data_IF_033552168114
#
_entry.id   IF_033552168114
#
_cell.length_a   1.000
_cell.length_b   1.000
_cell.length_c   1.000
_cell.angle_alpha   90.00
_cell.angle_beta   90.00
_cell.angle_gamma   90.00
#
_symmetry.space_group_name_H-M   'P 1'
#
loop_
_entity.id
_entity.type
_entity.pdbx_description
1 polymer ?
#
# COMPACT_ATOMS: atom_id res chain seq x y z
N UNK A 1 -53.19 -71.40 5.01
CA UNK A 1 -52.83 -70.84 4.06
C UNK A 1 -52.40 -69.31 4.71
N UNK A 2 -51.46 -69.40 5.23
CA UNK A 2 -51.41 -67.64 5.54
C UNK A 2 -50.96 -66.65 4.54
N UNK A 3 -51.57 -65.45 4.56
CA UNK A 3 -50.90 -65.01 3.65
C UNK A 3 -50.15 -63.92 4.54
N UNK A 4 -48.72 -63.52 4.05
CA UNK A 4 -48.43 -62.19 5.04
C UNK A 4 -47.96 -61.07 3.91
N UNK A 5 -48.93 -60.05 4.71
CA UNK A 5 -48.68 -58.39 3.51
C UNK A 5 -47.39 -58.30 4.28
N UNK A 6 -46.52 -57.74 3.43
CA UNK A 6 -45.08 -57.41 3.47
C UNK A 6 -45.42 -55.33 3.40
N UNK A 7 -45.66 -54.66 4.51
CA UNK A 7 -45.60 -53.08 4.40
C UNK A 7 -44.69 -52.51 3.82
N UNK A 8 -43.56 -52.28 2.58
CA UNK A 8 -42.69 -51.45 2.54
C UNK A 8 -43.03 -49.96 3.07
N UNK A 9 -42.28 -49.04 3.62
CA UNK A 9 -42.10 -47.94 4.26
C UNK A 9 -41.16 -47.07 3.12
N UNK A 10 -41.53 -46.36 2.51
CA UNK A 10 -40.68 -45.87 1.91
C UNK A 10 -40.61 -44.54 2.68
N UNK A 11 -38.94 -44.33 3.13
CA UNK A 11 -38.59 -43.31 4.01
C UNK A 11 -37.61 -42.71 3.18
N UNK A 12 -38.52 -41.00 2.87
CA UNK A 12 -37.76 -40.22 1.89
C UNK A 12 -37.20 -39.16 2.68
N UNK A 13 -35.82 -39.33 2.35
CA UNK A 13 -34.76 -38.61 2.78
C UNK A 13 -34.93 -37.38 2.24
N UNK A 14 -35.59 -36.13 3.02
CA UNK A 14 -35.48 -34.78 2.77
C UNK A 14 -33.67 -34.27 2.83
N UNK A 15 -32.92 -34.02 2.02
CA UNK A 15 -31.75 -33.35 2.15
C UNK A 15 -32.16 -32.09 2.51
N UNK A 16 -32.05 -31.26 3.44
CA UNK A 16 -32.25 -29.92 3.59
C UNK A 16 -30.49 -29.66 2.84
N UNK A 17 -30.31 -29.21 2.34
CA UNK A 17 -28.85 -28.38 1.83
C UNK A 17 -29.13 -27.18 2.33
N UNK A 18 -28.49 -27.16 3.21
CA UNK A 18 -27.97 -25.57 3.90
C UNK A 18 -27.09 -25.02 2.70
N UNK A 19 -27.88 -23.93 2.15
CA UNK A 19 -27.16 -22.86 1.00
C UNK A 19 -26.02 -22.42 1.79
N UNK A 20 -24.52 -22.99 2.47
CA UNK A 20 -23.39 -21.91 2.85
C UNK A 20 -23.84 -20.93 2.20
N UNK A 21 -23.94 -19.74 2.77
CA UNK A 21 -24.26 -18.22 2.34
C UNK A 21 -22.75 -17.96 1.78
N UNK A 22 -22.59 -17.95 0.60
CA UNK A 22 -21.80 -17.57 -0.21
C UNK A 22 -21.61 -16.23 -0.20
N UNK A 23 -20.42 -15.52 1.04
CA UNK A 23 -19.58 -14.69 1.50
C UNK A 23 -18.59 -14.79 1.87
N UNK A 24 -18.07 -13.98 0.37
CA UNK A 24 -16.73 -13.58 0.50
C UNK A 24 -16.00 -12.38 0.97
N UNK A 25 -15.06 -12.32 1.47
CA UNK A 25 -14.22 -11.25 1.68
C UNK A 25 -13.14 -11.13 1.49
N UNK A 26 -12.91 -9.35 1.12
CA UNK A 26 -10.87 -8.99 0.87
C UNK A 26 -10.54 -8.02 1.70
N UNK A 27 -9.44 -7.71 2.29
CA UNK A 27 -8.75 -7.33 3.23
C UNK A 27 -7.64 -6.75 2.17
N UNK A 28 -8.23 -5.28 1.91
CA UNK A 28 -7.48 -4.46 1.38
C UNK A 28 -6.76 -3.33 2.18
N UNK A 29 -4.93 -3.36 1.84
CA UNK A 29 -3.98 -2.26 2.24
C UNK A 29 -3.83 -1.33 1.03
N UNK A 30 -3.64 -0.14 1.82
CA UNK A 30 -3.09 0.88 1.10
C UNK A 30 -1.83 1.44 1.99
N UNK A 31 -0.76 2.23 1.57
CA UNK A 31 0.02 2.87 1.77
C UNK A 31 0.37 4.08 0.95
N UNK A 32 0.88 5.08 1.43
CA UNK A 32 1.56 6.52 0.75
C UNK A 32 3.13 5.90 0.10
N UNK A 33 3.07 7.29 -0.39
CA UNK A 33 4.35 7.43 -1.47
C UNK A 33 5.97 6.26 -0.52
N UNK A 34 6.29 5.68 -1.52
CA UNK A 34 7.47 5.27 -1.31
C UNK A 34 8.64 5.67 -2.02
N UNK A 35 8.90 6.65 -1.37
CA UNK A 35 10.25 7.50 -1.94
C UNK A 35 11.46 7.25 -1.52
N UNK A 36 13.05 7.39 -2.17
CA UNK A 36 14.18 7.37 -2.10
C UNK A 36 15.33 8.36 -2.38
N UNK A 37 15.10 8.92 -1.13
CA UNK A 37 16.45 10.10 -0.60
C UNK A 37 17.77 9.79 -0.70
N UNK A 38 18.97 10.30 -0.90
CA UNK A 38 20.06 9.96 -0.80
C UNK A 38 20.42 9.36 1.04
N UNK A 39 19.78 9.63 1.31
CA UNK A 39 20.13 9.24 2.84
C UNK A 39 19.75 8.12 3.37
N UNK A 40 18.60 7.79 2.23
CA UNK A 40 17.82 6.39 2.72
C UNK A 40 18.89 5.11 1.55
N UNK A 41 19.28 5.44 0.36
CA UNK A 41 20.30 4.80 0.06
C UNK A 41 21.80 4.39 0.72
N UNK A 42 21.80 5.96 1.45
CA UNK A 42 23.19 5.26 2.13
C UNK A 42 23.05 4.61 3.36
N UNK A 43 21.78 4.80 4.05
CA UNK A 43 21.19 4.19 4.98
C UNK A 43 21.01 2.45 4.91
N UNK A 44 20.73 2.26 3.37
CA UNK A 44 20.67 0.69 3.21
C UNK A 44 21.99 0.17 2.85
N UNK A 45 22.67 0.66 2.42
CA UNK A 45 24.08 0.60 1.62
C UNK A 45 25.37 -0.18 2.68
N UNK A 46 24.99 -1.49 2.16
CA UNK A 46 26.30 -2.35 3.60
C UNK A 46 27.07 -2.16 2.64
N UNK A 47 28.43 -1.72 2.78
CA UNK A 47 29.74 -1.73 2.59
C UNK A 47 30.68 -2.67 2.60
N UNK A 48 30.38 -4.29 3.58
CA UNK A 48 30.96 -5.31 3.70
C UNK A 48 30.78 -6.58 2.51
N UNK A 49 29.36 -5.95 2.33
CA UNK A 49 28.31 -6.95 1.25
C UNK A 49 28.60 -6.33 -0.33
N UNK A 50 29.14 -5.32 -0.06
CA UNK A 50 28.80 -4.09 -1.91
C UNK A 50 27.40 -4.18 -1.84
N UNK A 51 26.36 -4.01 -1.55
CA UNK A 51 25.11 -4.46 -1.69
C UNK A 51 24.32 -3.48 -0.75
N UNK A 52 22.69 -3.19 -1.48
CA UNK A 52 21.58 -2.56 -0.63
C UNK A 52 20.99 -3.55 0.43
N UNK A 53 19.96 -2.73 1.56
CA UNK A 53 19.10 -3.67 2.04
C UNK A 53 18.12 -2.62 2.81
N UNK A 54 16.93 -2.93 2.30
CA UNK A 54 15.99 -2.24 2.73
C UNK A 54 14.99 -3.00 4.05
N UNK A 55 15.41 -4.30 3.69
CA UNK A 55 13.82 -5.22 4.84
C UNK A 55 14.15 -4.29 6.43
N UNK A 56 14.64 -3.53 6.70
CA UNK A 56 14.82 -3.22 8.45
C UNK A 56 14.14 -2.13 8.17
N UNK A 57 13.51 -1.61 7.08
CA UNK A 57 12.89 -0.24 6.75
C UNK A 57 11.48 -0.56 7.54
N UNK A 58 11.01 -2.09 6.66
CA UNK A 58 9.44 -2.54 7.21
C UNK A 58 9.23 -3.23 7.86
N UNK A 59 10.21 -3.69 8.95
CA UNK A 59 10.12 -5.00 9.98
C UNK A 59 9.25 -5.03 10.81
N UNK A 60 8.67 -3.41 11.25
CA UNK A 60 7.89 -3.24 12.01
C UNK A 60 6.28 -3.04 11.57
N UNK A 61 6.02 -3.01 10.45
CA UNK A 61 5.25 -3.06 9.52
C UNK A 61 4.58 -4.31 8.41
N UNK A 62 5.60 -4.64 8.52
CA UNK A 62 5.64 -6.35 7.62
C UNK A 62 4.31 -7.01 8.27
N UNK A 63 4.09 -7.46 9.54
CA UNK A 63 2.86 -8.26 9.96
C UNK A 63 1.49 -7.79 9.47
N UNK A 64 1.41 -6.28 9.33
CA UNK A 64 0.52 -5.52 9.68
C UNK A 64 -0.22 -5.85 8.17
N UNK A 65 0.98 -5.71 6.83
CA UNK A 65 1.25 -5.63 5.93
C UNK A 65 0.68 -6.91 4.83
N UNK A 66 1.39 -8.37 5.37
CA UNK A 66 0.75 -9.56 5.49
C UNK A 66 -0.75 -10.15 5.48
N UNK A 67 -1.22 -9.69 6.19
CA UNK A 67 -2.46 -9.97 7.01
C UNK A 67 -3.47 -9.13 6.08
N UNK A 68 -3.22 -8.44 4.53
CA UNK A 68 -3.49 -7.98 3.75
C UNK A 68 -3.61 -8.98 2.86
N UNK A 69 -4.89 -9.03 1.90
CA UNK A 69 -5.33 -10.03 0.50
C UNK A 69 -4.83 -9.31 -0.75
N UNK A 70 -4.91 -8.01 -0.39
CA UNK A 70 -4.49 -6.93 -1.89
C UNK A 70 -3.90 -6.14 -0.77
N UNK A 71 -2.81 -5.77 -0.92
CA UNK A 71 -1.55 -4.85 -0.54
C UNK A 71 -1.15 -4.20 -1.40
N UNK A 72 -1.39 -2.69 -1.27
CA UNK A 72 -0.75 -1.67 -2.55
C UNK A 72 0.02 -1.07 -2.49
N UNK A 73 1.36 -0.34 -2.84
CA UNK A 73 2.28 0.64 -2.72
C UNK A 73 2.52 1.76 -3.99
N UNK A 74 2.52 2.73 -3.58
CA UNK A 74 2.85 3.96 -4.82
C UNK A 74 4.55 3.99 -4.35
N UNK A 75 4.80 3.56 -5.95
CA UNK A 75 6.13 3.41 -5.84
C UNK A 75 6.85 4.82 -6.81
N UNK A 76 6.62 5.78 -5.72
CA UNK A 76 7.10 7.01 -6.05
C UNK A 76 8.93 7.44 -6.92
N UNK A 77 9.44 6.77 -7.02
CA UNK A 77 11.16 6.45 -7.91
C UNK A 77 11.28 5.87 -9.32
N UNK A 78 11.92 5.65 -9.71
CA UNK A 78 12.40 4.57 -10.77
C UNK A 78 13.61 3.78 -10.41
N UNK A 79 13.78 2.79 -10.93
CA UNK A 79 14.97 1.95 -11.02
C UNK A 79 15.65 2.35 -12.17
N UNK A 80 16.47 3.81 -12.65
CA UNK A 80 17.27 3.92 -13.84
C UNK A 80 18.85 3.07 -13.54
N UNK A 81 18.85 2.59 -12.73
CA UNK A 81 19.99 1.93 -12.35
C UNK A 81 21.08 2.45 -11.84
N UNK A 82 22.79 2.44 -11.59
CA UNK A 82 23.94 3.44 -11.46
C UNK A 82 24.09 4.57 -11.73
N UNK A 83 24.46 5.71 -11.39
CA UNK A 83 24.46 6.27 -10.06
C UNK A 83 23.10 6.43 -9.26
N UNK A 84 23.09 5.51 -8.45
CA UNK A 84 21.55 5.18 -7.64
C UNK A 84 21.55 6.98 -6.83
N UNK A 85 20.69 7.74 -6.90
CA UNK A 85 20.20 9.20 -6.91
C UNK A 85 19.49 9.45 -6.12
N UNK A 86 18.89 10.19 -5.05
CA UNK A 86 17.80 10.92 -4.68
C UNK A 86 17.25 12.20 -5.31
N UNK A 87 16.35 13.00 -4.61
CA UNK A 87 15.92 14.43 -5.30
C UNK A 87 16.96 14.65 -6.38
N UNK A 88 16.62 15.35 -7.07
CA UNK A 88 15.37 15.75 -7.97
C UNK A 88 14.74 14.80 -8.66
N UNK A 89 15.61 13.74 -9.33
CA UNK A 89 15.54 12.58 -10.00
C UNK A 89 15.56 11.58 -9.70
N UNK A 90 14.83 10.48 -9.20
CA UNK A 90 15.20 9.37 -8.34
C UNK A 90 15.62 8.06 -9.13
N UNK A 91 16.76 7.64 -8.73
CA UNK A 91 16.86 6.38 -9.14
C UNK A 91 17.61 5.69 -7.89
N UNK A 92 16.44 4.59 -7.77
CA UNK A 92 16.44 3.64 -6.64
C UNK A 92 17.33 2.15 -7.25
N UNK A 93 17.69 1.71 -5.75
CA UNK A 93 18.60 0.30 -5.74
C UNK A 93 16.89 -0.38 -5.98
N UNK A 94 17.45 -1.45 -7.21
CA UNK A 94 16.21 -2.96 -7.21
C UNK A 94 15.72 -3.47 -5.89
N UNK A 95 16.94 -3.32 -5.00
CA UNK A 95 16.62 -3.80 -3.33
C UNK A 95 15.33 -3.28 -2.77
N UNK A 96 15.08 -1.90 -2.96
CA UNK A 96 14.13 -1.60 -2.47
C UNK A 96 13.01 -2.28 -2.63
N UNK A 97 12.87 -2.15 -3.90
CA UNK A 97 11.23 -3.04 -4.68
C UNK A 97 11.40 -4.49 -4.35
N UNK A 98 12.31 -4.88 -3.95
CA UNK A 98 12.71 -6.37 -3.23
C UNK A 98 12.17 -6.42 -1.46
N UNK A 99 12.51 -5.76 -1.08
CA UNK A 99 12.19 -5.55 0.17
C UNK A 99 10.61 -4.83 0.50
N UNK A 100 10.01 -4.64 -0.65
CA UNK A 100 8.42 -4.16 -0.77
C UNK A 100 7.79 -5.19 -1.03
N UNK A 101 8.15 -6.25 -1.96
CA UNK A 101 8.06 -7.68 -2.15
C UNK A 101 8.36 -8.21 -0.82
N UNK A 102 9.50 -8.56 -0.28
CA UNK A 102 9.58 -9.45 0.90
C UNK A 102 8.57 -8.85 2.20
N UNK A 103 8.33 -7.39 1.74
CA UNK A 103 7.53 -6.76 3.44
C UNK A 103 6.04 -7.53 2.97
N UNK A 104 5.37 -7.76 1.96
CA UNK A 104 3.86 -8.28 1.82
C UNK A 104 3.55 -7.65 0.94
N UNK A 105 3.76 -6.54 0.04
CA UNK A 105 3.21 -6.21 -0.86
C UNK A 105 3.12 -6.75 -2.15
N UNK A 106 1.86 -7.07 -2.99
CA UNK A 106 1.70 -7.71 -4.19
C UNK A 106 1.25 -6.98 -5.30
N UNK A 107 0.66 -5.95 -4.85
CA UNK A 107 0.20 -4.80 -6.13
C UNK A 107 1.73 -3.17 -5.98
N UNK A 108 1.87 -3.07 -6.63
CA UNK A 108 2.97 -1.82 -6.96
C UNK A 108 2.61 -0.53 -7.77
N UNK A 109 1.83 0.27 -7.74
CA UNK A 109 1.14 1.29 -8.68
C UNK A 109 2.48 2.25 -9.07
N UNK A 110 2.49 2.26 -10.43
CA UNK A 110 3.50 3.67 -10.90
C UNK A 110 3.45 4.83 -11.56
N UNK A 111 2.29 5.33 -11.93
CA UNK A 111 1.73 6.33 -12.56
C UNK A 111 2.16 7.19 -11.08
N UNK A 112 2.70 8.32 -11.20
CA UNK A 112 3.40 9.23 -10.09
C UNK A 112 3.47 10.83 -11.38
N UNK A 113 4.31 11.68 -10.41
CA UNK A 113 5.43 12.76 -10.49
C UNK A 113 6.71 12.34 -11.12
N UNK A 114 6.80 10.91 -10.55
CA UNK A 114 8.27 10.94 -10.68
C UNK A 114 8.54 9.82 -11.36
N UNK A 115 7.35 9.43 -12.37
CA UNK A 115 7.60 7.80 -13.30
C UNK A 115 8.32 8.13 -14.07
N UNK A 116 8.87 9.45 -14.83
CA UNK A 116 9.96 9.64 -16.02
C UNK A 116 10.95 9.60 -15.36
N UNK A 117 11.15 9.69 -14.22
CA UNK A 117 13.13 9.80 -13.44
C UNK A 117 14.10 9.33 -14.61
N UNK A 118 15.02 9.14 -14.96
CA UNK A 118 15.83 8.60 -15.17
C UNK A 118 15.44 8.69 -17.17
N UNK A 119 14.08 8.79 -17.72
CA UNK A 119 13.87 9.00 -18.61
C UNK A 119 13.22 7.84 -19.04
N UNK A 120 12.99 7.80 -20.75
CA UNK A 120 12.69 5.93 -21.00
C UNK A 120 13.18 5.05 -20.21
N UNK A 121 14.62 4.96 -20.01
CA UNK A 121 15.41 3.57 -19.96
C UNK A 121 14.96 3.16 -18.32
N UNK A 122 14.58 5.04 -17.35
CA UNK A 122 14.25 4.67 -16.16
C UNK A 122 13.12 3.77 -15.87
N UNK A 123 11.67 4.32 -17.11
CA UNK A 123 10.45 3.39 -16.70
C UNK A 123 10.88 2.04 -17.28
N UNK A 124 11.33 1.65 -18.56
CA UNK A 124 11.51 0.31 -19.00
C UNK A 124 12.41 -0.49 -17.50
N UNK A 125 13.35 0.07 -17.16
CA UNK A 125 14.35 -0.51 -15.94
C UNK A 125 13.32 -1.01 -14.59
N UNK A 126 12.55 0.19 -14.25
CA UNK A 126 11.58 -0.11 -13.71
C UNK A 126 10.21 -1.41 -13.33
N UNK A 127 10.09 -1.56 -14.84
CA UNK A 127 9.08 -2.27 -15.38
C UNK A 127 9.70 -3.71 -15.46
N UNK A 128 10.93 -3.61 -15.59
CA UNK A 128 11.76 -5.25 -15.66
C UNK A 128 12.01 -5.66 -14.55
N UNK A 129 12.05 -4.72 -13.45
CA UNK A 129 12.49 -4.99 -11.77
C UNK A 129 11.41 -5.40 -11.67
N UNK A 130 10.26 -4.98 -11.47
CA UNK A 130 8.82 -5.10 -10.99
C UNK A 130 8.55 -6.48 -11.68
N UNK A 131 8.89 -6.80 -12.83
CA UNK A 131 8.46 -7.71 -14.15
C UNK A 131 9.14 -9.10 -13.29
N UNK A 132 10.73 -9.38 -12.96
CA UNK A 132 11.50 -9.85 -12.27
C UNK A 132 11.12 -10.42 -10.79
N UNK A 133 10.36 -9.32 -10.26
CA UNK A 133 9.86 -9.82 -8.64
C UNK A 133 8.61 -10.80 -8.61
N UNK A 134 7.99 -10.72 -10.00
CA UNK A 134 6.08 -11.27 -10.35
C UNK A 134 5.72 -10.17 -9.40
N UNK A 135 5.67 -9.21 -8.92
CA UNK A 135 4.79 -8.44 -8.01
C UNK A 135 3.70 -7.67 -9.10
N UNK A 136 2.55 -7.79 -9.26
CA UNK A 136 1.65 -7.15 -10.10
C UNK A 136 1.87 -5.38 -9.75
N UNK A 137 1.72 -5.04 -11.29
CA UNK A 137 1.77 -3.51 -11.12
C UNK A 137 1.08 -2.97 -12.33
N UNK A 138 0.99 -1.50 -12.24
CA UNK A 138 0.10 -1.02 -12.94
C UNK A 138 0.28 1.06 -12.75
N UNK A 139 -0.11 1.45 -14.36
CA UNK A 139 -0.05 3.18 -14.33
C UNK A 139 1.29 3.38 -15.51
N UNK A 140 2.58 2.50 -15.46
CA UNK A 140 3.16 2.76 -16.77
C UNK A 140 3.55 1.56 -17.35
N UNK A 141 3.37 1.56 -18.56
CA UNK A 141 3.53 0.61 -19.95
C UNK A 141 4.59 0.98 -20.99
N UNK A 142 5.23 -0.03 -21.15
CA UNK A 142 6.49 -0.08 -22.36
C UNK A 142 5.59 0.11 -24.03
N UNK A 143 4.25 -0.06 -24.38
CA UNK A 143 3.57 0.24 -24.80
C UNK A 143 2.18 0.26 -25.03
N UNK A 144 1.37 0.70 -26.25
CA UNK A 144 -0.61 0.33 -26.32
C UNK A 144 -0.80 -0.84 -26.38
N UNK A 145 0.06 -1.43 -27.02
CA UNK A 145 -0.57 -3.14 -26.76
C UNK A 145 -0.11 -3.55 -25.18
N UNK A 146 0.72 -3.67 -24.52
CA UNK A 146 0.85 -3.97 -23.03
C UNK A 146 -0.44 -3.40 -22.41
N UNK A 147 -0.60 -1.91 -22.44
CA UNK A 147 -1.98 -0.87 -21.67
C UNK A 147 -3.06 -1.72 -21.77
N UNK A 148 -2.77 -2.21 -23.36
CA UNK A 148 -4.32 -2.66 -23.70
C UNK A 148 -4.65 -4.13 -23.26
N UNK A 149 -3.64 -4.62 -23.00
CA UNK A 149 -3.66 -6.03 -22.66
C UNK A 149 -3.95 -6.38 -20.53
N UNK A 150 -2.92 -5.71 -20.43
CA UNK A 150 -3.13 -5.41 -18.66
C UNK A 150 -3.64 -4.15 -17.85
N UNK A 151 -4.07 -3.37 -18.14
CA UNK A 151 -5.27 -2.78 -17.82
C UNK A 151 -6.42 -2.43 -18.02
N UNK A 152 -7.51 -1.92 -17.49
CA UNK A 152 -7.29 -2.23 -16.08
C UNK A 152 -6.61 -3.31 -15.14
N UNK A 153 -5.90 -3.16 -14.62
CA UNK A 153 -4.75 -4.32 -13.61
C UNK A 153 -6.44 -5.08 -13.09
N UNK A 154 -6.51 -6.36 -13.53
CA UNK A 154 -7.30 -7.50 -13.02
C UNK A 154 -6.86 -7.95 -11.57
N UNK A 155 -7.40 -8.49 -10.59
CA UNK A 155 -6.98 -9.03 -9.42
C UNK A 155 -8.20 -10.03 -8.96
N UNK A 156 -7.94 -10.84 -9.39
CA UNK A 156 -9.02 -12.20 -8.87
C UNK A 156 -8.60 -12.82 -7.70
N UNK A 157 -9.50 -12.75 -6.13
CA UNK A 157 -8.96 -12.98 -4.78
C UNK A 157 -10.52 -13.27 -4.24
N UNK A 158 -10.26 -14.39 -3.80
CA UNK A 158 -11.41 -15.06 -2.86
C UNK A 158 -12.75 -14.44 -3.31
N UNK A 159 -13.19 -15.35 -4.84
CA UNK A 159 -14.53 -15.19 -5.07
C UNK A 159 -15.19 -13.88 -6.04
N UNK A 160 -14.08 -12.88 -5.78
CA UNK A 160 -14.29 -11.32 -6.04
C UNK A 160 -12.86 -11.00 -7.19
N UNK A 161 -13.97 -10.34 -8.08
CA UNK A 161 -12.41 -9.56 -9.16
C UNK A 161 -12.76 -8.26 -8.79
N UNK A 162 -11.56 -7.52 -8.84
CA UNK A 162 -10.96 -6.76 -8.83
C UNK A 162 -10.58 -5.56 -9.94
N UNK A 163 -10.63 -4.61 -10.47
CA UNK A 163 -9.96 -3.83 -11.39
C UNK A 163 -9.58 -2.70 -10.37
N UNK A 164 -8.12 -2.52 -10.66
CA UNK A 164 -7.11 -1.33 -10.48
C UNK A 164 -6.82 -0.63 -11.31
N UNK A 165 -7.40 0.68 -10.80
CA UNK A 165 -7.16 1.68 -12.01
C UNK A 165 -5.93 3.02 -11.42
N UNK A 166 -4.57 3.29 -12.03
CA UNK A 166 -3.46 4.34 -11.41
C UNK A 166 -3.18 5.80 -12.46
N UNK A 167 -3.49 6.80 -12.36
CA UNK A 167 -3.33 7.93 -12.64
C UNK A 167 -2.10 8.75 -12.25
N UNK A 168 -1.65 9.70 -12.88
CA UNK A 168 -0.90 10.97 -12.11
C UNK A 168 -1.19 12.51 -12.98
N UNK A 169 -0.92 13.50 -12.21
CA UNK A 169 -1.38 15.06 -12.32
C UNK A 169 -0.54 15.07 -13.46
N UNK A 170 0.73 14.75 -13.32
CA UNK A 170 1.57 14.92 -14.39
C UNK A 170 3.43 14.46 -13.80
N UNK A 171 4.21 14.80 -14.75
CA UNK A 171 5.36 13.77 -14.63
C UNK A 171 6.59 14.91 -13.94
N UNK A 172 6.44 15.73 -13.62
CA UNK A 172 7.30 17.03 -13.35
C UNK A 172 7.88 17.70 -14.19
N UNK A 173 7.32 18.25 -15.30
CA UNK A 173 8.02 18.28 -16.61
C UNK A 173 9.01 17.70 -17.60
N UNK A 174 8.80 16.31 -17.33
CA UNK A 174 9.51 15.04 -17.64
C UNK A 174 8.87 14.52 -19.36
N UNK A 175 8.96 14.37 -19.94
CA UNK A 175 8.43 13.05 -21.07
C UNK A 175 8.89 11.46 -21.33
N UNK A 176 8.42 10.78 -21.98
CA UNK A 176 9.23 9.63 -21.96
C UNK A 176 8.64 9.52 -23.53
N UNK A 177 10.04 9.51 -24.44
CA UNK A 177 9.43 8.72 -25.98
C UNK A 177 8.47 7.67 -25.91
N UNK A 178 7.65 7.96 -26.68
CA UNK A 178 6.73 6.56 -27.97
C UNK A 178 7.83 5.71 -27.91
N UNK A 179 7.17 4.58 -27.71
CA UNK A 179 6.15 4.37 -27.62
C UNK A 179 5.99 4.05 -26.01
N UNK A 180 6.64 4.44 -25.36
CA UNK A 180 5.80 4.29 -23.86
C UNK A 180 5.11 5.19 -23.31
N UNK A 181 4.02 4.63 -22.10
CA UNK A 181 2.70 5.02 -21.84
C UNK A 181 2.83 5.27 -20.15
N UNK A 182 2.77 6.54 -19.50
CA UNK A 182 2.40 7.11 -18.39
C UNK A 182 0.94 7.30 -18.89
N UNK A 183 0.32 6.92 -17.38
CA UNK A 183 -1.17 7.03 -17.19
C UNK A 183 -1.71 8.68 -16.62
N UNK A 184 -2.17 9.62 -17.57
CA UNK A 184 -2.32 10.63 -16.55
C UNK A 184 -3.63 11.12 -16.58
N UNK A 185 -4.29 11.80 -15.19
CA UNK A 185 -5.57 12.18 -15.19
C UNK A 185 -5.90 12.97 -16.46
N UNK A 186 -6.69 12.05 -16.99
CA UNK A 186 -7.25 12.71 -18.30
C UNK A 186 -9.35 12.15 -18.61
N UNK A 187 -9.95 12.94 -18.60
CA UNK A 187 -11.20 12.48 -18.56
C UNK A 187 -12.13 11.30 -19.30
N UNK A 188 -11.14 11.57 -20.69
CA UNK A 188 -11.41 10.89 -21.93
C UNK A 188 -11.23 9.52 -22.11
N UNK A 189 -9.84 9.63 -21.52
CA UNK A 189 -8.72 8.07 -21.13
C UNK A 189 -9.57 7.57 -20.15
N UNK A 190 -9.82 8.05 -18.84
CA UNK A 190 -10.42 7.80 -18.12
C UNK A 190 -11.73 6.95 -17.68
N UNK A 191 -12.58 8.13 -18.56
CA UNK A 191 -13.97 7.40 -19.28
C UNK A 191 -14.08 5.70 -19.95
N UNK A 192 -12.87 6.37 -20.80
CA UNK A 192 -12.65 4.69 -21.68
C UNK A 192 -12.15 3.53 -20.54
N UNK A 193 -11.36 3.75 -19.83
CA UNK A 193 -10.75 2.64 -18.80
C UNK A 193 -12.16 2.25 -17.73
N UNK A 194 -12.38 3.34 -16.95
CA UNK A 194 -13.59 2.88 -16.44
C UNK A 194 -14.82 1.69 -17.26
N UNK A 195 -15.20 2.26 -18.86
CA UNK A 195 -15.96 1.37 -19.30
C UNK A 195 -15.29 0.45 -19.18
N UNK A 196 -14.40 0.28 -19.73
CA UNK A 196 -13.60 -1.49 -19.85
C UNK A 196 -13.65 -1.91 -18.47
N UNK A 197 -13.56 -1.37 -17.92
CA UNK A 197 -13.74 -2.16 -16.19
C UNK A 197 -15.14 -2.80 -15.88
N UNK A 198 -16.14 -1.81 -15.84
CA UNK A 198 -17.37 -2.20 -16.11
C UNK A 198 -17.65 -3.02 -17.05
N UNK A 199 -17.56 -3.30 -18.57
CA UNK A 199 -17.63 -4.72 -19.41
C UNK A 199 -16.84 -5.38 -19.22
N UNK A 200 -16.02 -5.91 -18.55
CA UNK A 200 -15.07 -7.00 -17.86
C UNK A 200 -15.82 -7.21 -16.48
N UNK A 201 -17.25 -6.94 -16.40
CA UNK A 201 -17.93 -7.41 -15.06
C UNK A 201 -17.38 -7.87 -13.56
N UNK A 202 -16.25 -6.42 -13.22
CA UNK A 202 -15.76 -6.59 -12.39
C UNK A 202 -16.48 -6.52 -10.86
N UNK A 203 -16.63 -6.48 -9.66
CA UNK A 203 -16.74 -6.76 -8.63
C UNK A 203 -16.75 -5.36 -7.71
N UNK A 204 -15.53 -5.03 -8.33
CA UNK A 204 -15.36 -3.46 -7.12
C UNK A 204 -13.92 -2.65 -8.00
N UNK A 205 -14.23 -1.81 -7.86
CA UNK A 205 -13.02 -0.45 -9.01
C UNK A 205 -12.65 0.52 -7.80
N UNK A 206 -11.30 0.33 -7.52
CA UNK A 206 -9.79 0.98 -6.88
C UNK A 206 -9.60 1.85 -7.88
N UNK A 207 -9.96 2.77 -7.69
CA UNK A 207 -9.16 4.07 -8.71
C UNK A 207 -7.88 5.05 -7.98
N UNK A 208 -6.58 4.78 -7.96
CA UNK A 208 -5.51 5.29 -7.41
C UNK A 208 -4.92 6.52 -7.92
N UNK A 209 -4.69 7.97 -7.70
CA UNK A 209 -4.58 9.36 -7.94
C UNK A 209 -3.30 9.88 -7.33
N UNK A 210 -2.45 10.01 -8.49
CA UNK A 210 -1.49 10.68 -7.53
C UNK A 210 -1.95 12.18 -7.84
N UNK A 211 -2.01 12.92 -7.03
CA UNK A 211 -2.85 14.75 -7.96
C UNK A 211 -2.76 15.35 -6.29
N UNK A 212 -2.94 16.71 -6.66
CA UNK A 212 -3.36 17.71 -5.53
C UNK A 212 -2.16 18.82 -5.53
N UNK A 213 -2.08 19.17 -4.43
CA UNK A 213 -1.03 20.25 -4.29
C UNK A 213 -0.07 20.05 -3.03
N UNK A 214 1.47 19.66 -3.47
CA UNK A 214 2.11 19.21 -2.24
C UNK A 214 1.79 19.91 -0.97
N UNK A 215 2.17 19.10 0.19
CA UNK A 215 2.50 20.06 1.69
C UNK A 215 1.17 20.33 2.42
N UNK A 216 0.11 20.64 1.33
CA UNK A 216 -1.28 20.77 1.68
C UNK A 216 -2.06 19.71 2.67
N UNK A 217 -2.89 20.26 3.79
CA UNK A 217 -2.90 18.96 4.67
C UNK A 217 -4.75 19.22 4.27
N UNK A 218 -5.22 19.35 3.83
CA UNK A 218 -6.64 19.49 3.10
C UNK A 218 -7.19 19.30 1.70
N UNK A 219 -7.88 18.67 0.71
CA UNK A 219 -8.14 18.33 -0.42
C UNK A 219 -8.29 19.70 -0.94
N UNK A 220 -8.10 19.92 -2.08
CA UNK A 220 -8.26 21.48 -3.23
C UNK A 220 -9.34 20.98 -3.51
N UNK A 221 -9.70 22.59 -4.67
CA UNK A 221 -11.04 21.74 -5.72
C UNK A 221 -11.02 20.36 -6.60
N UNK A 222 -9.04 20.75 -7.42
CA UNK A 222 -8.64 19.55 -8.02
C UNK A 222 -9.37 18.43 -8.10
N UNK A 223 -8.70 18.14 -6.34
CA UNK A 223 -8.84 17.24 -5.88
C UNK A 223 -10.53 16.24 -5.98
N UNK A 224 -10.92 17.19 -5.43
CA UNK A 224 -12.71 17.04 -5.40
C UNK A 224 -13.60 17.09 -6.38
N UNK A 225 -12.66 17.64 -7.43
CA UNK A 225 -13.79 17.28 -9.00
C UNK A 225 -13.57 16.11 -9.29
N UNK A 226 -11.97 15.70 -9.28
CA UNK A 226 -11.43 13.99 -9.70
C UNK A 226 -12.44 13.34 -9.03
N UNK A 227 -12.24 13.27 -7.72
CA UNK A 227 -13.11 12.42 -6.78
C UNK A 227 -14.25 12.12 -7.19
N UNK A 228 -15.11 13.57 -7.69
CA UNK A 228 -16.85 13.35 -8.08
C UNK A 228 -16.92 12.61 -9.36
N UNK A 229 -15.77 13.12 -10.25
CA UNK A 229 -15.72 12.28 -11.79
C UNK A 229 -15.50 10.70 -11.49
N UNK A 230 -14.84 10.17 -10.51
CA UNK A 230 -14.27 8.66 -10.50
C UNK A 230 -15.28 8.12 -9.84
N UNK A 231 -16.20 9.01 -9.08
CA UNK A 231 -18.01 8.00 -8.52
C UNK A 231 -18.92 8.22 -9.66
N UNK A 232 -18.91 9.17 -10.27
CA UNK A 232 -19.29 9.33 -11.51
C UNK A 232 -19.40 8.05 -12.45
N UNK A 233 -18.46 7.47 -12.81
CA UNK A 233 -17.74 7.02 -13.78
C UNK A 233 -18.03 5.41 -12.90
N UNK A 234 -18.22 5.12 -11.55
CA UNK A 234 -18.06 3.56 -10.83
C UNK A 234 -17.31 3.41 -9.53
N UNK A 235 -16.47 4.41 -9.35
CA UNK A 235 -15.30 4.04 -8.42
C UNK A 235 -15.98 3.61 -7.23
N UNK A 236 -15.66 2.39 -6.47
CA UNK A 236 -15.80 2.11 -4.90
C UNK A 236 -15.10 3.12 -4.19
N UNK A 237 -13.48 2.94 -4.43
CA UNK A 237 -12.54 3.54 -3.75
C UNK A 237 -11.57 4.26 -4.45
N UNK A 238 -11.77 5.94 -4.25
CA UNK A 238 -10.56 6.23 -4.55
C UNK A 238 -9.33 6.58 -3.38
N UNK A 239 -8.19 6.40 -3.65
CA UNK A 239 -6.95 6.78 -2.97
C UNK A 239 -5.90 7.66 -3.66
N UNK A 240 -5.48 8.16 -2.80
CA UNK A 240 -4.83 9.71 -3.04
C UNK A 240 -3.11 9.10 -2.75
N UNK A 241 -2.35 9.89 -3.41
CA UNK A 241 -0.89 10.32 -2.89
C UNK A 241 -0.56 11.41 -3.39
N UNK A 242 0.57 11.62 -3.33
CA UNK A 242 1.44 13.20 -3.97
C UNK A 242 1.45 14.24 -3.06
N UNK A 243 0.49 14.34 -1.95
CA UNK A 243 0.54 15.88 -1.22
C UNK A 243 1.57 16.07 -0.01
N UNK A 244 2.47 14.08 -0.33
CA UNK A 244 3.54 14.01 1.07
C UNK A 244 2.95 14.28 2.71
N UNK A 245 1.80 14.49 2.48
CA UNK A 245 1.27 14.68 4.13
C UNK A 245 -0.31 13.99 4.34
N UNK A 246 -0.84 13.78 5.37
CA UNK A 246 -1.43 13.20 5.96
C UNK A 246 -3.07 14.02 5.20
N UNK A 247 -3.81 13.73 4.59
CA UNK A 247 -5.20 14.23 4.24
C UNK A 247 -6.28 13.47 4.55
N UNK A 248 -7.34 13.58 4.94
CA UNK A 248 -8.36 12.96 5.51
C UNK A 248 -9.24 11.80 4.73
N UNK A 249 -9.31 10.42 4.99
CA UNK A 249 -9.99 9.79 4.54
C UNK A 249 -11.56 9.70 5.03
N UNK A 250 -12.38 9.11 4.20
CA UNK A 250 -13.96 9.12 4.54
C UNK A 250 -14.80 8.46 3.72
N UNK A 251 -15.43 7.56 4.43
CA UNK A 251 -16.37 7.03 4.26
C UNK A 251 -17.17 7.62 4.30
N UNK A 252 -18.25 7.45 2.94
CA UNK A 252 -19.27 8.62 2.39
C UNK A 252 -20.29 7.70 1.61
N UNK A 253 -21.46 8.00 1.52
CA UNK A 253 -22.66 7.76 0.89
C UNK A 253 -22.60 8.25 -0.68
N UNK A 254 -23.01 7.14 -1.65
CA UNK A 254 -22.63 7.97 -2.88
C UNK A 254 -23.90 6.93 -3.58
N UNK A 255 -24.89 7.52 -4.63
CA UNK A 255 -25.84 7.00 -4.80
C UNK A 255 -26.70 5.44 -4.11
N UNK A 256 -26.78 5.56 -2.76
CA UNK A 256 -26.96 4.85 -1.70
C UNK A 256 -25.95 3.76 -1.24
N UNK A 257 -24.56 3.58 -1.63
CA UNK A 257 -23.62 2.79 -1.51
C UNK A 257 -22.23 3.42 -0.59
N UNK A 258 -21.69 2.99 0.02
CA UNK A 258 -21.23 3.42 0.43
C UNK A 258 -19.75 3.22 0.33
N UNK A 259 -19.24 4.17 -0.18
CA UNK A 259 -17.97 4.67 -0.98
C UNK A 259 -16.82 5.01 -0.57
N UNK A 260 -15.21 4.67 -0.24
CA UNK A 260 -14.37 4.85 0.44
C UNK A 260 -13.25 6.15 -0.06
N UNK A 261 -13.00 7.61 0.36
CA UNK A 261 -11.81 8.30 -0.19
C UNK A 261 -10.71 8.74 0.59
N UNK A 262 -9.46 7.94 0.44
CA UNK A 262 -8.82 8.62 1.28
C UNK A 262 -7.65 9.49 0.38
N UNK A 263 -7.94 10.82 0.78
CA UNK A 263 -7.51 12.10 0.22
C UNK A 263 -5.70 11.68 -0.54
N UNK A 264 -4.93 11.80 1.09
CA UNK A 264 -3.39 11.19 0.55
C UNK A 264 -3.39 10.36 1.72
N UNK A 265 -2.36 9.78 1.76
CA UNK A 265 -1.68 8.59 3.14
C UNK A 265 -0.53 9.17 2.90
N UNK A 266 -0.21 10.32 2.86
CA UNK A 266 1.46 10.72 3.03
C UNK A 266 2.61 10.17 2.83
N UNK A 267 3.65 9.99 3.42
CA UNK A 267 5.04 9.78 2.94
C UNK A 267 4.86 8.06 3.78
N UNK A 268 4.84 7.15 2.99
CA UNK A 268 5.00 5.54 4.03
C UNK A 268 6.60 5.46 3.80
N UNK A 269 7.59 6.07 3.38
CA UNK A 269 9.13 6.07 3.88
C UNK A 269 9.48 7.37 2.32
N UNK A 270 9.97 8.00 3.32
CA UNK A 270 10.81 9.24 2.57
C UNK A 270 11.95 9.49 3.39
N UNK A 271 12.47 11.24 2.72
CA UNK A 271 13.66 11.75 4.23
C UNK A 271 13.20 12.98 3.94
N UNK A 272 11.97 13.24 3.78
CA UNK A 272 11.27 14.62 4.10
C UNK A 272 11.08 14.66 5.38
N UNK A 273 12.02 15.67 6.38
CA UNK A 273 11.54 15.63 7.84
C UNK A 273 11.09 16.62 8.68
N UNK A 274 10.53 17.61 7.83
CA UNK A 274 9.99 18.65 8.52
C UNK A 274 8.51 18.21 8.69
N UNK A 275 7.98 18.41 9.92
CA UNK A 275 6.66 18.30 10.27
C UNK A 275 5.65 18.93 8.99
N UNK A 276 5.24 18.46 8.42
CA UNK A 276 4.16 17.02 8.70
C UNK A 276 4.55 16.06 7.08
N UNK A 277 5.77 16.17 6.91
CA UNK A 277 6.09 15.19 5.77
C UNK A 277 6.43 14.15 6.01
N UNK A 278 6.90 14.02 7.59
CA UNK A 278 7.79 13.06 7.92
C UNK A 278 6.94 11.46 8.62
N UNK A 279 5.81 11.23 7.68
CA UNK A 279 5.37 10.37 8.12
C UNK A 279 4.05 10.11 7.30
N UNK A 280 2.92 8.93 7.01
CA UNK A 280 2.11 8.78 6.77
C UNK A 280 1.17 7.88 7.47
N UNK A 281 0.59 6.79 6.49
CA UNK A 281 -0.28 6.02 6.95
C UNK A 281 -0.66 4.68 6.20
N UNK A 282 -0.90 3.78 6.79
CA UNK A 282 -1.75 2.34 6.41
C UNK A 282 -2.99 2.21 6.96
N UNK A 283 -3.83 2.36 5.08
CA UNK A 283 -5.13 2.16 5.45
C UNK A 283 -5.70 0.95 4.79
N UNK A 284 -6.58 0.29 5.71
CA UNK A 284 -7.02 -1.07 5.61
C UNK A 284 -8.43 -0.78 5.44
N UNK A 285 -9.33 -1.89 4.24
CA UNK A 285 -10.25 -1.04 4.16
C UNK A 285 -11.11 -3.47 3.42
N UNK A 286 -11.97 -3.31 4.52
CA UNK A 286 -12.66 -4.53 4.60
C UNK A 286 -13.88 -4.44 3.11
N UNK A 287 -14.00 -5.59 2.52
CA UNK A 287 -14.94 -5.64 1.64
C UNK A 287 -15.37 -7.13 1.66
N UNK A 288 -16.85 -6.61 1.78
CA UNK A 288 -17.69 -8.22 1.66
C UNK A 288 -18.84 -8.10 0.68
N UNK A 289 -18.64 -9.41 -0.49
CA UNK A 289 -19.61 -10.05 -1.37
C UNK A 289 -20.70 -10.65 -0.12
N UNK A 290 -21.58 -9.91 -0.18
CA UNK A 290 -22.80 -10.63 0.29
C UNK A 290 -23.97 -11.03 -0.95
N UNK A 291 -24.37 -11.68 -1.36
CA UNK A 291 -25.63 -12.24 -2.24
C UNK A 291 -25.22 -11.51 -3.35
N UNK A 292 -23.93 -11.91 -3.81
CA UNK A 292 -23.73 -11.42 -5.14
C UNK A 292 -23.34 -9.59 -4.98
N UNK A 293 -23.63 -8.85 -4.31
CA UNK A 293 -23.48 -7.71 -3.98
C UNK A 293 -22.11 -7.59 -3.35
N UNK A 294 -21.35 -6.68 -3.55
CA UNK A 294 -20.09 -5.47 -2.98
C UNK A 294 -20.45 -4.71 -1.92
N UNK A 295 -19.90 -4.64 -1.04
CA UNK A 295 -20.25 -3.91 0.00
C UNK A 295 -18.85 -3.93 1.02
N UNK A 296 -18.68 -2.21 1.04
CA UNK A 296 -17.90 -1.61 2.12
C UNK A 296 -18.00 -2.22 3.62
N UNK A 297 -16.93 -2.53 4.24
CA UNK A 297 -16.68 -3.07 5.53
C UNK A 297 -16.38 -2.04 6.31
N UNK A 298 -15.31 -2.66 7.67
CA UNK A 298 -14.97 -1.92 8.01
C UNK A 298 -13.64 -1.46 7.36
N UNK A 299 -13.40 0.02 7.64
CA UNK A 299 -12.23 1.06 7.08
C UNK A 299 -11.27 0.83 8.55
N UNK A 300 -9.94 1.08 8.64
CA UNK A 300 -8.90 1.41 9.24
C UNK A 300 -7.96 2.20 8.80
N UNK A 301 -7.31 3.05 10.00
CA UNK A 301 -6.28 3.05 9.27
C UNK A 301 -4.85 2.85 10.72
N UNK A 302 -3.68 3.09 10.64
CA UNK A 302 -2.39 3.02 11.32
C UNK A 302 -1.58 4.33 10.84
N UNK A 303 -1.14 5.15 11.85
CA UNK A 303 -0.44 6.40 11.29
C UNK A 303 0.92 5.64 11.51
N UNK A 304 2.14 5.94 10.71
CA UNK A 304 3.34 5.78 10.73
C UNK A 304 4.02 6.70 10.71
N UNK A 305 5.17 6.70 11.41
CA UNK A 305 6.12 7.87 11.28
C UNK A 305 7.93 6.81 10.65
N UNK A 306 8.47 8.33 9.98
CA UNK A 306 9.30 7.83 9.50
C UNK A 306 10.53 7.89 10.44
N UNK A 307 11.65 7.28 10.90
CA UNK A 307 12.28 6.99 12.00
C UNK A 307 13.71 7.00 11.13
N UNK A 308 14.49 7.94 10.94
CA UNK A 308 15.81 7.68 10.41
C UNK A 308 16.85 7.35 11.51
N UNK A 309 17.14 6.57 12.08
CA UNK A 309 17.54 6.01 13.07
C UNK A 309 19.09 6.39 13.19
N UNK A 310 19.68 7.26 14.13
CA UNK A 310 21.56 7.15 14.12
C UNK A 310 22.11 5.99 14.81
N UNK A 311 22.44 5.21 14.17
CA UNK A 311 23.67 3.90 14.62
C UNK A 311 25.16 4.08 14.38
N UNK A 312 25.87 3.90 14.68
CA UNK A 312 27.18 4.23 14.75
C UNK A 312 28.15 4.21 13.75
N UNK A 313 27.09 3.60 12.62
CA UNK A 313 27.95 4.02 11.19
C UNK A 313 27.45 4.35 9.97
N UNK A 314 25.50 3.87 10.19
CA UNK A 314 24.56 3.74 9.16
C UNK A 314 23.72 4.96 9.64
N UNK A 315 22.59 5.04 9.27
CA UNK A 315 21.58 5.70 9.43
C UNK A 315 20.08 5.37 8.66
N UNK A 316 20.08 3.59 9.25
CA UNK A 316 18.76 2.99 8.86
C UNK A 316 17.79 3.78 9.20
N UNK A 317 16.61 3.69 8.25
CA UNK A 317 15.15 3.95 8.48
C UNK A 317 14.24 3.46 8.67
N UNK A 318 13.43 3.54 9.64
CA UNK A 318 12.50 2.67 10.46
C UNK A 318 10.48 2.87 9.93
N UNK A 319 9.74 2.43 9.32
CA UNK A 319 8.87 2.75 9.41
C UNK A 319 7.85 2.25 10.78
N UNK A 320 7.54 3.57 11.45
CA UNK A 320 6.89 3.01 12.96
C UNK A 320 5.60 3.24 13.07
N UNK A 321 4.54 1.90 13.03
CA UNK A 321 3.29 2.45 13.47
C UNK A 321 3.66 2.44 15.25
N UNK A 322 2.25 3.60 15.93
CA UNK A 322 2.19 3.87 17.05
C UNK A 322 2.34 2.26 18.05
N UNK A 323 3.82 2.55 18.93
CA UNK A 323 4.15 1.41 19.95
C UNK A 323 5.07 2.16 20.63
N UNK A 324 5.16 1.19 21.50
CA UNK A 324 6.38 1.78 22.67
C UNK A 324 7.46 0.88 22.54
N UNK A 325 8.21 1.47 21.37
CA UNK A 325 9.80 0.99 20.74
C UNK A 325 10.53 0.74 22.21
N UNK A 326 10.57 1.74 23.64
CA UNK A 326 11.14 1.27 24.33
C UNK A 326 10.84 0.10 25.78
N UNK A 327 9.79 -0.52 25.01
CA UNK A 327 9.96 -1.72 26.16
C UNK A 327 10.63 -2.82 25.31
N UNK A 328 11.30 -2.77 24.26
CA UNK A 328 12.49 -3.37 23.59
C UNK A 328 13.24 -3.58 23.27
N UNK A 329 13.72 -1.77 23.58
CA UNK A 329 15.06 -1.40 23.35
C UNK A 329 15.51 -0.55 24.41
N UNK A 330 15.58 -0.06 25.47
CA UNK A 330 15.22 1.09 26.16
C UNK A 330 16.17 2.96 25.46
N UNK A 331 16.79 2.64 24.75
CA UNK A 331 17.64 3.43 23.62
C UNK A 331 17.08 3.60 21.85
N UNK A 332 15.84 2.86 21.80
CA UNK A 332 15.74 2.64 20.42
C UNK A 332 15.28 4.17 19.68
N UNK A 333 13.98 4.64 20.58
CA UNK A 333 13.91 6.09 20.46
C UNK A 333 14.52 6.94 21.46
N UNK A 334 15.54 8.30 20.99
CA UNK A 334 16.06 8.79 21.87
C UNK A 334 15.45 10.26 22.19
N UNK A 335 15.65 10.77 23.27
CA UNK A 335 14.88 11.40 23.74
C UNK A 335 14.32 12.79 22.40
N UNK A 336 14.73 13.37 21.64
CA UNK A 336 14.57 14.21 20.65
C UNK A 336 13.84 13.58 19.70
N UNK A 337 14.23 12.02 19.53
CA UNK A 337 13.05 11.54 18.79
C UNK A 337 11.67 11.21 18.85
N UNK A 338 11.58 10.76 20.41
CA UNK A 338 10.29 10.68 20.89
C UNK A 338 9.62 11.83 21.27
N UNK A 339 10.22 12.92 20.95
CA UNK A 339 9.37 14.06 20.70
C UNK A 339 8.55 14.37 19.28
N UNK A 340 9.82 13.96 18.68
CA UNK A 340 9.26 14.01 17.55
C UNK A 340 8.00 12.94 16.76
N UNK A 341 8.06 11.99 17.57
CA UNK A 341 7.30 10.94 17.07
C UNK A 341 6.15 11.15 17.66
N UNK A 342 5.85 11.68 19.11
CA UNK A 342 4.74 12.21 19.83
C UNK A 342 4.01 13.16 18.91
N UNK A 343 4.37 14.10 18.56
CA UNK A 343 4.08 15.47 18.01
C UNK A 343 3.67 14.82 16.79
N UNK A 344 4.26 13.85 16.22
CA UNK A 344 3.55 13.44 14.52
C UNK A 344 2.00 12.75 14.91
N UNK A 345 2.04 11.80 16.05
CA UNK A 345 0.93 11.27 16.20
C UNK A 345 -0.15 12.19 16.56
N UNK A 346 0.09 13.13 17.75
CA UNK A 346 -1.06 13.58 17.96
C UNK A 346 -1.16 14.36 17.40
N UNK A 347 -0.78 15.46 16.15
CA UNK A 347 -1.53 16.06 15.10
C UNK A 347 -2.12 15.41 14.56
N UNK A 348 -1.54 14.15 13.75
CA UNK A 348 -2.28 13.35 12.95
C UNK A 348 -3.71 12.95 13.43
N UNK A 349 -4.29 12.39 14.25
CA UNK A 349 -4.63 12.26 15.02
C UNK A 349 -5.99 13.49 15.20
N UNK A 350 -5.29 14.96 15.60
CA UNK A 350 -5.76 16.11 15.68
C UNK A 350 -6.49 16.23 14.32
N UNK A 351 -6.10 16.36 12.91
CA UNK A 351 -5.97 16.60 11.86
C UNK A 351 -7.35 15.41 11.00
N UNK A 352 -7.27 14.28 11.58
CA UNK A 352 -8.37 13.24 11.65
C UNK A 352 -9.60 13.01 12.99
N UNK A 353 -9.50 13.44 13.23
CA UNK A 353 -10.22 13.42 14.19
C UNK A 353 -11.41 14.86 13.54
N UNK A 354 -11.01 16.18 13.20
CA UNK A 354 -11.67 17.15 13.08
C UNK A 354 -11.96 17.04 11.11
N UNK A 355 -11.46 15.88 10.39
CA UNK A 355 -11.82 16.46 9.30
C UNK A 355 -12.14 14.52 8.35
N UNK A 356 -11.74 13.71 9.03
CA UNK A 356 -11.77 12.39 8.88
C UNK A 356 -13.61 11.73 9.56
N UNK A 357 -13.87 10.60 8.35
CA UNK A 357 -15.33 10.02 8.66
C UNK A 357 -15.38 8.97 8.49
N UNK A 358 -15.92 7.89 9.16
CA UNK A 358 -15.94 6.54 8.61
C UNK A 358 -15.04 5.32 8.56
N UNK A 359 -13.72 6.43 9.52
CA UNK A 359 -12.31 5.40 9.50
C UNK A 359 -12.71 5.24 11.01
N UNK A 360 -11.77 4.06 11.43
CA UNK A 360 -10.71 4.31 13.11
C UNK A 360 -9.70 4.19 13.31
N UNK A 361 -8.71 4.14 14.00
CA UNK A 361 -7.20 4.37 14.72
C UNK A 361 -7.32 2.83 14.53
N UNK A 362 -6.38 1.98 13.99
CA UNK A 362 -6.03 0.26 14.10
C UNK A 362 -4.97 0.83 15.19
N UNK A 363 -5.26 0.21 16.69
CA UNK A 363 -4.06 -0.11 17.66
C UNK A 363 -3.11 -1.19 17.51
N UNK A 364 -2.01 -1.17 17.10
CA UNK A 364 -1.38 -2.09 16.84
C UNK A 364 -0.76 -2.52 17.86
N UNK A 365 -1.42 -3.65 17.94
CA UNK A 365 -0.53 -4.65 19.37
C UNK A 365 0.78 -4.93 19.38
N UNK A 366 1.39 -4.91 20.37
CA UNK A 366 2.84 -5.38 20.54
C UNK A 366 3.19 -6.66 19.93
N UNK A 367 2.47 -7.46 20.29
CA UNK A 367 2.76 -9.11 19.81
C UNK A 367 2.92 -8.73 18.05
N UNK A 368 2.00 -7.58 17.43
CA UNK A 368 2.28 -8.18 16.12
C UNK A 368 3.47 -7.39 15.68
N UNK A 369 3.66 -6.28 16.59
CA UNK A 369 5.05 -6.04 16.10
C UNK A 369 6.27 -6.39 16.25
N UNK A 370 6.26 -7.67 17.53
CA UNK A 370 7.26 -8.36 18.22
C UNK A 370 7.21 -10.09 17.34
N UNK A 371 5.77 -10.12 16.80
CA UNK A 371 6.26 -11.66 15.57
C UNK A 371 6.73 -11.08 14.31
N UNK A 372 6.81 -9.69 13.73
CA UNK A 372 7.45 -9.16 13.14
C UNK A 372 8.87 -9.42 12.86
N UNK A 373 9.44 -9.04 14.05
CA UNK A 373 10.89 -8.90 14.59
C UNK A 373 11.40 -10.33 14.56
N UNK A 374 10.73 -10.82 15.86
CA UNK A 374 10.88 -11.83 16.36
C UNK A 374 10.91 -13.42 16.05
N UNK A 375 9.40 -13.07 14.74
CA UNK A 375 9.25 -14.57 14.22
C UNK A 375 10.10 -14.95 13.14
N UNK A 376 10.98 -14.14 12.60
CA UNK A 376 12.25 -14.49 11.74
C UNK A 376 13.30 -15.09 12.52
N UNK A 377 13.47 -14.58 14.13
CA UNK A 377 14.68 -15.57 14.85
C UNK A 377 14.36 -16.60 15.29
N UNK A 378 12.85 -17.07 15.49
CA UNK A 378 12.46 -18.20 15.92
C UNK A 378 12.48 -19.41 15.03
N UNK A 379 12.51 -18.72 13.50
CA UNK A 379 12.24 -19.69 12.74
C UNK A 379 13.80 -20.11 11.82
N UNK A 380 14.45 -19.76 12.19
CA UNK A 380 16.30 -19.90 12.01
C UNK A 380 16.70 -19.88 10.82
N UNK A 381 16.06 -19.06 10.10
CA UNK A 381 16.86 -18.37 8.73
C UNK A 381 17.70 -16.99 8.71
N UNK A 382 17.58 -15.99 10.18
CA UNK A 382 18.20 -15.05 10.03
C UNK A 382 19.07 -14.91 10.68
N UNK A 383 19.65 -16.08 12.05
CA UNK A 383 20.47 -15.93 13.23
C UNK A 383 21.50 -16.13 12.50
N UNK A 384 22.16 -16.05 11.25
CA UNK A 384 23.31 -16.44 10.64
C UNK A 384 23.85 -14.99 10.03
N UNK A 385 22.78 -13.73 9.93
CA UNK A 385 22.58 -12.57 8.91
C UNK A 385 23.26 -11.24 9.91
N UNK A 386 22.70 -11.35 10.95
CA UNK A 386 22.77 -10.23 12.02
C UNK A 386 23.69 -10.78 13.01
N UNK A 387 24.62 -9.94 13.91
CA UNK A 387 25.58 -10.10 14.62
C UNK A 387 24.64 -9.95 16.18
N UNK A 388 24.76 -11.23 16.37
CA UNK A 388 24.46 -11.79 18.17
C UNK A 388 24.36 -10.79 19.36
N UNK A 389 25.28 -9.59 18.89
CA UNK A 389 25.04 -8.11 19.80
C UNK A 389 23.89 -7.67 19.94
N UNK A 390 22.94 -7.89 18.75
CA UNK A 390 21.67 -6.95 18.95
C UNK A 390 20.66 -7.75 20.06
N UNK A 391 21.22 -8.85 20.41
CA UNK A 391 20.11 -9.74 21.27
C UNK A 391 20.09 -9.78 22.12
N UNK A 392 21.50 -9.25 22.69
CA UNK A 392 21.97 -9.44 24.50
C UNK A 392 21.53 -9.01 25.25
N UNK A 393 20.39 -8.12 25.21
CA UNK A 393 19.61 -7.44 26.15
C UNK A 393 18.49 -7.21 26.07
N UNK A 394 17.59 -8.41 25.53
CA UNK A 394 16.56 -8.47 25.31
C UNK A 394 15.91 -9.32 26.62
N UNK A 395 15.75 -8.75 27.61
CA UNK A 395 15.58 -10.32 28.74
C UNK A 395 14.18 -10.52 28.38
N UNK A 396 13.86 -11.95 27.82
CA UNK A 396 12.68 -12.54 27.87
C UNK A 396 12.06 -12.66 29.26
N UNK A 397 11.06 -11.93 29.08
CA UNK A 397 10.20 -12.27 30.18
C UNK A 397 8.61 -12.42 30.06
#
# INVERSE_FOLDING_TARGET
MRQFLSILLAVSWFTVSFAQSDSSRLNFLFVGDVMQHGGQIAGAYNAKKDAYDYRDCFQFVKPIIKNADISIANLEVTHAGKPYKGYPQFSAPPELSESLVDAGFNVVITANNHSCDGGSKGVVKTLDVLDKLGVKHTGTFRNKQERNTNYPLLIEKNGMKVAILNYTYGTNGLSVAAPLIINYIDSTVMEADFKKAREMKVDLIVCTLHWGTEYQSLPNAYQKNWEKFCYDQGADMVIGGHPHVLQPVEVKEVKGEKKLTAWSLGNFVSNQRDRTKDGGMILMAEVNKVEGKVVLGKVEHAFTWVYPRQEAVVKPFYILPDFDYNKYRSDFLNAEAKVKYDVFFSDSRALFKQHSKGTSEFKVSGDQVIEGYYGKLLKGSYAQEYPYEVFKNAEII
#
